data_IF_931532480965
#
_entry.id   IF_931532480965
#
_cell.length_a   1.000
_cell.length_b   1.000
_cell.length_c   1.000
_cell.angle_alpha   90.00
_cell.angle_beta   90.00
_cell.angle_gamma   90.00
#
_symmetry.space_group_name_H-M   'P 1'
#
loop_
_entity.id
_entity.type
_entity.pdbx_description
1 polymer ?
#
# COMPACT_ATOMS: atom_id res chain seq x y z
N UNK A 1 2.69 2.24 8.28
CA UNK A 1 3.04 1.59 6.91
C UNK A 1 4.06 0.18 7.04
N UNK A 2 4.67 -0.15 7.05
CA UNK A 2 6.00 -1.04 7.00
C UNK A 2 4.92 -2.23 8.31
N UNK A 3 4.57 -2.02 9.10
CA UNK A 3 4.10 -3.31 9.63
C UNK A 3 2.56 -4.17 9.42
N UNK A 4 1.97 -2.94 8.53
CA UNK A 4 0.81 -3.40 7.35
C UNK A 4 0.97 -3.83 6.52
N UNK A 5 1.91 -2.73 5.83
CA UNK A 5 2.61 -3.92 4.93
C UNK A 5 3.39 -5.26 5.25
N UNK A 6 4.07 -5.65 6.19
CA UNK A 6 4.68 -6.92 6.51
C UNK A 6 3.28 -7.85 6.47
N UNK A 7 2.45 -7.53 7.10
CA UNK A 7 1.17 -8.14 7.05
C UNK A 7 0.74 -8.85 6.26
N UNK A 8 0.32 -7.85 5.05
CA UNK A 8 0.24 -8.05 3.37
C UNK A 8 1.34 -8.87 3.42
N UNK A 9 2.17 -9.06 3.11
CA UNK A 9 3.00 -9.54 2.69
C UNK A 9 3.10 -11.22 3.21
N UNK A 10 2.70 -11.07 4.51
CA UNK A 10 3.21 -12.64 5.05
C UNK A 10 1.50 -13.62 4.79
N UNK A 11 0.51 -12.74 4.41
CA UNK A 11 -0.76 -13.36 3.70
C UNK A 11 -0.68 -13.53 2.24
N UNK A 12 0.16 -12.85 1.55
CA UNK A 12 0.44 -13.47 0.75
C UNK A 12 1.40 -14.43 0.32
N UNK A 13 2.41 -14.50 1.09
CA UNK A 13 3.14 -15.47 0.91
C UNK A 13 3.01 -17.00 1.52
N UNK A 14 1.75 -16.97 2.68
CA UNK A 14 1.17 -17.68 3.09
C UNK A 14 0.11 -18.98 2.03
N UNK A 15 -0.06 -17.77 0.76
CA UNK A 15 -1.16 -18.47 0.12
C UNK A 15 -0.20 -19.08 -1.62
N UNK A 16 0.81 -18.65 -1.22
CA UNK A 16 1.58 -19.37 -2.96
C UNK A 16 1.72 -20.39 -3.52
N UNK A 17 0.82 -20.66 -4.10
CA UNK A 17 0.87 -21.46 -5.11
C UNK A 17 2.38 -22.02 -5.62
N UNK A 18 2.92 -22.49 -5.33
CA UNK A 18 4.08 -23.53 -5.73
C UNK A 18 4.06 -24.61 -6.58
N UNK A 19 4.57 -24.65 -8.07
CA UNK A 19 4.31 -25.94 -9.13
C UNK A 19 4.91 -27.11 -8.49
N UNK A 20 4.35 -28.76 -8.86
CA UNK A 20 4.82 -29.80 -8.33
C UNK A 20 5.99 -29.64 -8.86
N UNK A 21 6.97 -30.46 -8.42
CA UNK A 21 8.26 -31.25 -8.73
C UNK A 21 8.88 -32.57 -8.93
N UNK A 22 8.58 -33.06 -10.16
CA UNK A 22 8.39 -33.89 -10.79
C UNK A 22 9.85 -34.39 -11.84
N UNK A 23 10.00 -35.90 -11.99
CA UNK A 23 11.38 -36.27 -12.39
C UNK A 23 12.26 -37.90 -12.00
N UNK A 24 12.67 -38.25 -13.18
CA UNK A 24 13.45 -39.38 -13.35
C UNK A 24 15.41 -39.00 -13.26
N UNK A 25 15.85 -39.96 -11.77
CA UNK A 25 16.90 -39.96 -12.14
C UNK A 25 17.46 -41.39 -12.24
N UNK A 26 18.01 -41.77 -12.65
CA UNK A 26 18.40 -43.35 -12.81
C UNK A 26 17.16 -44.06 -12.65
N UNK A 27 17.27 -45.20 -11.73
CA UNK A 27 16.04 -45.95 -11.21
C UNK A 27 14.79 -45.49 -9.96
N UNK A 28 15.14 -44.13 -9.95
CA UNK A 28 14.33 -43.53 -9.41
C UNK A 28 13.22 -42.14 -9.63
N UNK A 29 12.26 -41.99 -9.54
CA UNK A 29 11.31 -40.94 -9.76
C UNK A 29 10.62 -40.64 -8.55
N UNK A 30 10.78 -39.25 -8.92
CA UNK A 30 9.90 -38.53 -7.87
C UNK A 30 8.51 -37.78 -8.17
N UNK A 31 7.76 -37.48 -7.24
CA UNK A 31 6.76 -36.41 -7.17
C UNK A 31 6.52 -35.50 -6.39
N UNK A 32 7.14 -34.37 -5.72
CA UNK A 32 6.36 -33.66 -5.15
C UNK A 32 5.36 -32.60 -5.68
N UNK A 33 4.00 -32.70 -5.26
CA UNK A 33 3.31 -32.23 -5.43
C UNK A 33 2.61 -31.50 -3.95
N UNK A 34 1.73 -30.91 -3.71
CA UNK A 34 0.84 -29.71 -2.89
C UNK A 34 1.35 -29.14 -1.67
N UNK A 35 2.30 -28.36 -2.36
CA UNK A 35 3.38 -27.64 -1.41
C UNK A 35 2.46 -26.45 -0.92
N UNK A 36 2.59 -26.36 0.59
CA UNK A 36 1.83 -25.54 1.49
C UNK A 36 2.68 -25.13 2.30
N UNK A 37 2.42 -23.59 2.54
CA UNK A 37 3.36 -22.61 3.90
C UNK A 37 2.82 -23.26 4.96
N UNK A 38 3.25 -23.45 6.23
CA UNK A 38 2.71 -23.60 7.08
C UNK A 38 3.03 -22.57 8.13
N UNK A 39 3.93 -22.09 8.03
CA UNK A 39 4.57 -20.07 9.10
C UNK A 39 5.32 -19.96 8.22
N UNK A 40 5.23 -18.46 8.36
CA UNK A 40 6.46 -17.63 7.89
C UNK A 40 7.15 -16.74 8.98
N UNK A 41 8.31 -16.41 9.22
CA UNK A 41 8.97 -15.96 10.25
C UNK A 41 9.84 -14.87 9.13
N UNK A 42 9.58 -13.70 9.44
CA UNK A 42 9.88 -12.51 8.54
C UNK A 42 10.18 -11.06 9.63
N UNK A 43 11.27 -11.76 10.44
CA UNK A 43 11.60 -10.62 11.50
C UNK A 43 12.40 -9.32 11.51
N UNK A 44 12.97 -9.62 10.25
CA UNK A 44 14.33 -8.29 9.82
C UNK A 44 13.41 -7.65 8.84
N UNK A 45 12.15 -6.85 8.60
CA UNK A 45 11.99 -6.03 7.68
C UNK A 45 11.96 -4.63 7.84
N UNK A 46 12.43 -4.07 7.04
CA UNK A 46 12.49 -2.64 6.60
C UNK A 46 11.49 -1.70 5.75
N UNK A 47 11.56 -1.09 5.79
CA UNK A 47 10.66 -0.11 4.56
C UNK A 47 11.44 1.18 4.68
N UNK A 48 12.46 1.37 3.66
CA UNK A 48 13.16 2.64 3.30
C UNK A 48 12.56 3.86 2.30
N UNK A 49 12.81 4.71 2.21
CA UNK A 49 12.59 5.84 1.07
C UNK A 49 13.72 5.55 0.45
N UNK A 50 13.52 5.73 -1.23
CA UNK A 50 14.75 5.67 -1.87
C UNK A 50 14.50 6.48 -2.91
N UNK A 51 15.14 7.37 -3.35
CA UNK A 51 15.49 8.81 -4.04
C UNK A 51 14.86 8.03 -5.86
N UNK A 52 13.98 9.41 -6.53
CA UNK A 52 13.52 8.95 -7.91
C UNK A 52 12.18 7.92 -7.51
N UNK A 53 11.07 8.18 -6.47
CA UNK A 53 9.62 7.54 -6.43
C UNK A 53 9.70 6.45 -6.11
N UNK A 54 10.85 5.85 -5.46
CA UNK A 54 10.94 4.38 -5.23
C UNK A 54 11.13 4.06 -4.04
N UNK A 55 9.84 2.98 -3.23
CA UNK A 55 9.79 2.82 -2.05
C UNK A 55 10.46 1.07 -1.82
N UNK A 56 11.21 1.00 -1.14
CA UNK A 56 12.30 0.01 -0.87
C UNK A 56 11.82 -0.99 0.41
N UNK A 57 10.75 -2.36 0.26
CA UNK A 57 11.08 -3.05 1.27
C UNK A 57 11.90 -4.18 0.82
N UNK A 58 12.13 -4.52 2.38
CA UNK A 58 13.31 -5.16 2.32
C UNK A 58 13.01 -6.37 3.76
N UNK A 59 12.96 -7.69 3.24
CA UNK A 59 12.92 -8.77 4.57
C UNK A 59 14.92 -9.51 4.43
N UNK A 60 15.36 -9.42 5.63
CA UNK A 60 16.21 -10.40 5.83
C UNK A 60 16.24 -11.31 6.35
N UNK A 61 17.07 -12.47 6.22
CA UNK A 61 17.49 -13.80 6.94
C UNK A 61 16.00 -14.06 8.00
N UNK A 62 14.55 -14.43 6.93
CA UNK A 62 13.54 -14.70 6.86
C UNK A 62 13.65 -16.54 7.24
N UNK A 63 12.66 -17.05 7.65
CA UNK A 63 12.48 -18.58 7.28
C UNK A 63 11.12 -18.97 7.08
N UNK A 64 10.31 -19.67 6.43
CA UNK A 64 9.62 -20.26 5.72
C UNK A 64 9.54 -21.88 6.09
N UNK A 65 8.21 -22.33 6.78
CA UNK A 65 7.74 -23.67 7.20
C UNK A 65 6.89 -23.90 6.44
N UNK A 66 7.44 -25.49 5.51
CA UNK A 66 6.63 -25.60 4.17
C UNK A 66 6.26 -26.92 4.72
N UNK A 67 4.73 -27.74 4.35
CA UNK A 67 4.78 -29.12 3.94
C UNK A 67 4.46 -29.42 2.42
N UNK A 68 5.24 -30.84 1.99
CA UNK A 68 4.55 -30.84 0.78
C UNK A 68 4.22 -32.43 0.76
N UNK A 69 3.54 -33.10 -0.10
CA UNK A 69 3.70 -34.43 -0.60
C UNK A 69 4.52 -34.97 -1.33
N UNK A 70 5.16 -35.67 -0.83
CA UNK A 70 6.37 -36.89 -1.26
C UNK A 70 5.63 -38.29 -2.29
N UNK A 71 6.00 -38.28 -3.00
CA UNK A 71 5.99 -39.88 -4.09
C UNK A 71 7.25 -40.23 -4.39
N UNK A 72 7.61 -41.32 -4.15
CA UNK A 72 9.03 -41.80 -4.15
C UNK A 72 9.05 -42.90 -5.04
N UNK A 73 9.64 -43.36 -6.07
CA UNK A 73 9.24 -44.39 -6.17
C UNK A 73 11.13 -44.82 -6.45
N UNK A 74 11.72 -46.09 -6.48
CA UNK A 74 12.62 -46.59 -6.42
C UNK A 74 12.71 -48.38 -7.18
N UNK A 75 13.09 -48.62 -8.08
CA UNK A 75 12.59 -49.99 -8.51
C UNK A 75 11.70 -50.56 -8.53
N UNK A 76 11.73 -51.27 -7.47
CA UNK A 76 10.52 -52.01 -6.85
C UNK A 76 9.17 -50.91 -5.32
N UNK A 77 10.24 -50.61 -4.65
CA UNK A 77 9.91 -49.92 -3.53
C UNK A 77 9.00 -49.00 -3.79
N UNK A 78 7.99 -48.39 -3.45
CA UNK A 78 6.68 -47.27 -3.03
C UNK A 78 7.13 -46.19 -1.85
N UNK A 79 7.32 -45.24 -1.53
CA UNK A 79 6.95 -43.94 -0.55
C UNK A 79 6.34 -43.15 -0.74
N UNK A 80 5.00 -43.07 -0.60
CA UNK A 80 4.50 -42.07 -0.17
C UNK A 80 3.81 -41.33 1.30
N UNK A 81 4.03 -39.96 1.18
CA UNK A 81 3.93 -39.44 2.57
C UNK A 81 4.15 -37.54 2.42
N UNK A 82 4.03 -37.05 3.83
CA UNK A 82 3.84 -35.96 4.16
C UNK A 82 5.49 -35.44 4.84
N UNK A 83 5.74 -34.73 4.44
CA UNK A 83 7.32 -34.38 4.72
C UNK A 83 7.72 -32.65 5.15
N UNK A 84 7.88 -32.45 6.20
CA UNK A 84 8.07 -30.95 6.58
C UNK A 84 9.10 -30.65 6.24
N UNK A 85 9.64 -29.05 5.53
CA UNK A 85 10.40 -28.46 5.11
C UNK A 85 10.95 -27.03 5.63
N UNK A 86 12.31 -26.91 5.92
CA UNK A 86 12.51 -25.36 5.82
C UNK A 86 13.02 -24.57 5.14
N UNK A 87 12.65 -23.09 4.62
CA UNK A 87 13.76 -22.56 3.77
C UNK A 87 13.96 -21.56 4.89
N UNK A 88 15.43 -21.56 4.62
CA UNK A 88 16.16 -20.43 5.72
C UNK A 88 16.96 -19.42 5.39
N UNK A 89 16.89 -18.44 5.76
CA UNK A 89 18.20 -17.42 5.30
C UNK A 89 17.28 -17.08 4.09
N UNK A 90 15.57 -16.39 3.70
CA UNK A 90 15.35 -16.08 2.75
C UNK A 90 15.54 -14.43 2.70
N UNK A 91 15.93 -14.01 1.75
CA UNK A 91 16.04 -12.79 1.22
C UNK A 91 14.98 -12.49 0.57
N UNK A 92 14.54 -10.98 0.47
CA UNK A 92 13.62 -10.26 -0.44
C UNK A 92 13.55 -8.91 -0.24
N UNK A 93 14.00 -8.22 -1.65
CA UNK A 93 13.93 -7.28 -2.24
C UNK A 93 13.45 -6.56 -2.96
N UNK A 94 12.32 -5.68 -2.45
CA UNK A 94 11.68 -5.34 -3.28
C UNK A 94 11.28 -4.05 -3.35
N UNK A 95 11.20 -3.40 -5.02
CA UNK A 95 11.25 -1.76 -4.72
C UNK A 95 9.74 -0.99 -6.07
N UNK A 96 9.04 -0.59 -5.23
CA UNK A 96 7.82 -0.20 -5.84
C UNK A 96 8.10 1.42 -6.29
N UNK A 97 7.13 1.54 -7.37
CA UNK A 97 7.38 2.53 -8.13
C UNK A 97 6.24 3.29 -8.29
N UNK A 98 6.06 4.74 -7.47
CA UNK A 98 4.79 5.33 -7.01
C UNK A 98 4.53 6.29 -8.33
N UNK A 99 3.55 6.52 -8.87
CA UNK A 99 3.15 7.44 -9.45
C UNK A 99 1.80 7.73 -9.57
N UNK A 100 1.16 9.07 -10.01
CA UNK A 100 -0.19 9.07 -10.63
C UNK A 100 -1.22 8.60 -11.27
N UNK A 101 -2.01 8.31 -11.53
CA UNK A 101 -3.28 7.82 -12.44
C UNK A 101 -3.81 9.10 -13.01
N UNK A 102 -4.59 8.92 -14.19
CA UNK A 102 -5.11 9.72 -14.74
C UNK A 102 -6.13 10.49 -13.97
N UNK A 103 -7.10 9.88 -13.31
CA UNK A 103 -7.93 10.36 -12.25
C UNK A 103 -7.18 11.20 -11.15
N UNK A 104 -5.56 11.21 -11.10
CA UNK A 104 -5.54 11.68 -10.01
C UNK A 104 -5.12 11.50 -8.62
N UNK A 105 -5.31 9.69 -9.01
CA UNK A 105 -5.03 8.80 -7.69
C UNK A 105 -3.98 8.56 -7.68
N UNK A 106 -2.80 7.97 -6.28
CA UNK A 106 -1.92 7.39 -6.10
C UNK A 106 -2.22 5.83 -6.67
N UNK A 107 -0.96 5.53 -7.45
CA UNK A 107 -0.57 3.73 -7.87
C UNK A 107 0.45 3.44 -8.03
N UNK A 108 0.80 2.55 -8.22
CA UNK A 108 2.04 1.21 -8.15
C UNK A 108 2.41 1.31 -9.91
N UNK A 109 2.72 2.09 -10.42
CA UNK A 109 3.41 1.85 -11.99
C UNK A 109 4.60 0.76 -11.85
N UNK A 110 5.19 0.43 -11.15
CA UNK A 110 6.11 -0.65 -11.51
C UNK A 110 6.54 -1.09 -10.11
N UNK A 111 7.25 -2.39 -10.17
CA UNK A 111 8.41 -3.52 -9.14
C UNK A 111 9.68 -3.52 -9.99
N UNK A 112 10.19 -4.04 -9.04
CA UNK A 112 11.15 -4.88 -9.10
C UNK A 112 11.52 -5.64 -7.98
N UNK A 113 11.62 -6.74 -8.11
CA UNK A 113 11.92 -7.81 -6.94
C UNK A 113 13.05 -8.40 -7.46
N UNK A 114 13.42 -9.20 -6.31
CA UNK A 114 14.53 -10.08 -6.25
C UNK A 114 14.40 -11.09 -4.81
N UNK A 115 14.25 -12.25 -4.93
CA UNK A 115 14.07 -13.50 -3.73
C UNK A 115 15.05 -13.93 -3.70
N UNK A 116 15.70 -14.86 -3.06
CA UNK A 116 16.86 -15.77 -2.76
C UNK A 116 16.39 -16.20 -1.36
N UNK A 117 17.09 -17.51 -1.75
CA UNK A 117 16.96 -18.56 -0.72
C UNK A 117 18.15 -19.12 -0.15
N UNK A 118 19.27 -18.90 0.91
CA UNK A 118 20.13 -19.82 0.89
C UNK A 118 20.38 -21.02 1.55
N UNK A 119 18.95 -21.65 2.53
CA UNK A 119 19.31 -23.27 2.49
C UNK A 119 18.11 -23.29 2.48
N UNK A 120 17.75 -24.61 2.44
CA UNK A 120 16.41 -25.47 2.28
C UNK A 120 17.21 -27.12 3.25
N UNK A 121 15.80 -27.41 3.85
CA UNK A 121 15.90 -28.76 4.79
C UNK A 121 14.90 -29.40 4.41
N UNK A 122 14.88 -30.53 4.61
CA UNK A 122 13.60 -31.66 4.12
C UNK A 122 13.71 -32.57 5.42
N UNK A 123 13.07 -32.85 6.64
CA UNK A 123 12.89 -33.64 7.28
C UNK A 123 12.55 -35.25 6.39
N UNK A 124 13.81 -35.77 6.18
CA UNK A 124 13.36 -37.15 5.27
C UNK A 124 13.40 -38.26 5.85
N UNK A 125 12.30 -38.61 6.88
CA UNK A 125 12.67 -39.83 8.32
C UNK A 125 12.00 -41.20 7.50
N UNK A 126 12.23 -42.26 7.70
CA UNK A 126 12.38 -43.55 7.45
C UNK A 126 13.43 -44.60 7.74
N UNK A 127 13.54 -45.50 6.97
CA UNK A 127 14.23 -46.72 7.33
C UNK A 127 15.57 -46.67 6.16
N UNK A 128 15.51 -45.94 4.92
CA UNK A 128 16.15 -45.69 3.82
C UNK A 128 16.88 -44.48 4.21
N UNK A 129 17.45 -44.41 5.22
CA UNK A 129 18.66 -42.85 5.33
C UNK A 129 19.73 -42.62 4.81
N UNK A 130 20.57 -43.57 3.87
CA UNK A 130 21.21 -43.00 2.83
C UNK A 130 21.14 -42.83 1.75
N UNK A 131 19.67 -43.73 1.46
CA UNK A 131 18.71 -43.24 -0.48
C UNK A 131 18.02 -41.68 -0.21
N UNK A 132 17.81 -41.10 1.33
CA UNK A 132 17.71 -39.91 1.40
C UNK A 132 18.69 -38.94 1.14
N UNK A 133 19.45 -39.27 1.83
CA UNK A 133 20.47 -38.26 1.51
C UNK A 133 21.16 -38.04 0.15
N UNK A 134 21.25 -38.56 -0.42
CA UNK A 134 21.55 -37.94 -2.17
C UNK A 134 20.02 -37.30 -2.99
N UNK A 135 19.36 -38.24 -2.43
CA UNK A 135 17.83 -37.89 -3.22
C UNK A 135 17.38 -36.49 -2.45
N UNK A 136 17.54 -35.89 -1.51
CA UNK A 136 16.62 -35.01 -0.78
C UNK A 136 17.57 -34.09 -1.07
N UNK A 137 18.97 -34.14 -1.26
CA UNK A 137 19.91 -33.06 -1.89
C UNK A 137 19.18 -32.13 -3.32
N UNK A 138 18.92 -33.06 -4.59
CA UNK A 138 18.16 -33.20 -5.48
C UNK A 138 16.66 -32.39 -5.44
N UNK A 139 16.11 -32.96 -4.43
CA UNK A 139 14.82 -32.55 -4.28
C UNK A 139 14.34 -31.21 -3.16
N UNK A 140 15.19 -30.96 -2.53
CA UNK A 140 16.12 -29.58 -2.08
C UNK A 140 16.71 -28.94 -2.56
N UNK A 141 17.14 -28.78 -3.71
CA UNK A 141 17.76 -27.93 -4.50
C UNK A 141 16.77 -27.38 -5.63
N UNK A 142 16.00 -28.40 -5.90
CA UNK A 142 14.71 -28.15 -6.98
C UNK A 142 13.59 -27.01 -6.04
N UNK A 143 13.13 -27.71 -4.99
CA UNK A 143 12.24 -26.67 -4.36
C UNK A 143 12.80 -26.24 -3.80
N UNK A 144 14.05 -25.54 -3.55
CA UNK A 144 14.45 -24.19 -3.08
C UNK A 144 14.55 -22.92 -4.17
N UNK A 145 14.67 -23.34 -5.40
CA UNK A 145 14.45 -22.96 -7.45
C UNK A 145 13.39 -22.76 -7.40
N UNK A 146 12.34 -23.49 -7.26
CA UNK A 146 10.77 -23.55 -7.64
C UNK A 146 10.23 -22.50 -6.25
N UNK A 147 10.47 -22.64 -5.22
CA UNK A 147 10.04 -21.46 -4.18
C UNK A 147 10.68 -20.27 -4.39
N UNK A 148 11.77 -19.79 -5.24
CA UNK A 148 12.51 -18.57 -4.70
C UNK A 148 12.30 -18.13 -6.13
N UNK A 149 11.78 -18.85 -6.94
CA UNK A 149 11.06 -18.28 -8.57
C UNK A 149 9.61 -17.77 -8.33
N UNK A 150 9.05 -18.26 -7.30
CA UNK A 150 7.65 -18.29 -7.02
C UNK A 150 7.65 -16.81 -5.79
N UNK A 151 7.98 -16.88 -5.12
CA UNK A 151 7.83 -15.70 -4.30
C UNK A 151 7.72 -13.89 -5.30
N UNK A 152 8.55 -13.79 -6.13
CA UNK A 152 8.65 -12.13 -6.79
C UNK A 152 7.35 -12.33 -7.92
N UNK A 153 6.74 -13.54 -8.64
CA UNK A 153 5.95 -13.38 -9.04
C UNK A 153 4.38 -13.14 -8.46
N UNK A 154 4.54 -14.00 -6.74
CA UNK A 154 3.20 -13.67 -6.15
C UNK A 154 3.41 -11.95 -5.29
N UNK A 155 4.74 -11.47 -5.21
CA UNK A 155 4.53 -10.07 -4.76
C UNK A 155 4.43 -8.38 -5.84
N UNK A 156 4.59 -9.63 -7.04
CA UNK A 156 4.35 -8.79 -8.17
C UNK A 156 2.66 -8.54 -8.63
N UNK A 157 2.17 -9.57 -8.40
CA UNK A 157 0.55 -9.68 -8.39
C UNK A 157 0.27 -9.07 -6.97
N UNK A 158 0.51 -9.16 -5.80
CA UNK A 158 0.03 -8.13 -4.66
C UNK A 158 0.38 -6.89 -4.88
N UNK A 159 1.18 -6.39 -5.48
CA UNK A 159 1.59 -4.87 -5.49
C UNK A 159 1.04 -4.32 -6.62
N UNK A 160 0.66 -5.04 -7.83
CA UNK A 160 0.53 -4.78 -8.94
C UNK A 160 -1.36 -4.29 -9.24
N UNK A 161 -2.04 -5.71 -8.75
CA UNK A 161 -3.19 -5.92 -8.99
C UNK A 161 -3.78 -5.55 -7.65
N UNK A 162 -3.56 -6.31 -6.52
CA UNK A 162 -4.34 -6.16 -5.13
C UNK A 162 -4.10 -4.82 -4.40
N UNK A 163 -3.06 -4.32 -4.62
CA UNK A 163 -2.62 -2.74 -3.47
C UNK A 163 -3.43 -2.01 -4.38
N UNK A 164 -2.89 -1.87 -5.80
CA UNK A 164 -3.90 -1.06 -6.95
C UNK A 164 -4.72 -1.08 -6.89
N UNK A 165 -5.71 -1.81 -6.65
CA UNK A 165 -7.17 -2.10 -6.31
C UNK A 165 -7.85 -1.59 -5.03
N UNK A 166 -6.92 -1.26 -3.84
CA UNK A 166 -6.95 -0.49 -2.74
C UNK A 166 -6.92 0.87 -3.15
N UNK A 167 -6.05 1.05 -3.47
CA UNK A 167 -5.67 2.72 -4.02
C UNK A 167 -6.38 3.16 -5.14
N UNK A 168 -6.79 2.61 -6.05
CA UNK A 168 -8.22 2.86 -6.72
C UNK A 168 -9.52 2.98 -5.85
N UNK A 169 -9.47 2.84 -4.42
CA UNK A 169 -10.77 3.58 -3.77
C UNK A 169 -10.16 4.90 -3.18
N UNK A 170 -9.61 5.05 -3.08
CA UNK A 170 -9.34 6.89 -2.91
C UNK A 170 -9.59 7.74 -3.48
N UNK A 171 -10.99 8.16 -2.92
CA UNK A 171 -11.71 9.55 -3.42
C UNK A 171 -10.81 10.22 -3.82
N UNK A 172 -11.28 10.62 -5.27
CA UNK A 172 -10.04 12.14 -5.57
C UNK A 172 -11.41 13.90 -5.32
N UNK A 173 -12.11 13.02 -5.62
CA UNK A 173 -13.78 14.60 -5.31
C UNK A 173 -14.68 14.26 -4.65
N UNK A 174 -14.98 14.38 -3.43
CA UNK A 174 -16.09 14.62 -2.71
C UNK A 174 -17.31 15.36 -2.34
N UNK A 175 -18.12 15.26 -2.33
CA UNK A 175 -18.98 16.61 -1.35
C UNK A 175 -18.97 16.57 -0.15
N UNK A 176 -18.75 17.51 -0.03
CA UNK A 176 -18.33 18.13 1.96
C UNK A 176 -19.69 18.03 2.44
N UNK A 177 -21.00 18.86 1.81
CA UNK A 177 -22.09 19.00 2.44
C UNK A 177 -23.02 19.63 0.94
N UNK A 178 -24.25 19.76 0.81
CA UNK A 178 -25.32 20.09 -0.18
C UNK A 178 -24.86 20.79 -0.47
N UNK A 179 -23.56 21.72 -0.54
CA UNK A 179 -23.51 22.97 -1.00
C UNK A 179 -21.93 23.13 -2.37
N UNK A 180 -21.12 22.29 -1.15
CA UNK A 180 -19.54 22.29 -1.64
C UNK A 180 -19.07 20.91 -2.22
N UNK A 181 -18.60 20.41 -2.61
CA UNK A 181 -17.22 20.00 -2.73
C UNK A 181 -15.60 19.78 -2.70
N UNK A 182 -15.15 19.29 -2.48
CA UNK A 182 -13.78 19.25 -2.54
C UNK A 182 -12.99 18.00 -3.55
N UNK A 183 -11.60 18.64 -4.05
CA UNK A 183 -11.09 17.90 -5.09
C UNK A 183 -9.83 17.62 -4.78
N UNK A 184 -9.33 16.38 -3.84
CA UNK A 184 -8.08 15.72 -3.73
C UNK A 184 -7.50 15.24 -4.77
N UNK A 185 -7.31 15.62 -5.92
CA UNK A 185 -6.24 15.28 -6.97
C UNK A 185 -5.11 15.67 -7.08
N UNK A 186 -3.85 14.19 -7.07
CA UNK A 186 -2.87 14.34 -6.76
C UNK A 186 -2.56 15.59 -8.01
N UNK A 187 -1.61 16.65 -8.12
CA UNK A 187 -0.86 17.26 -8.83
C UNK A 187 -0.10 17.08 -10.04
N UNK A 188 0.74 15.80 -9.63
CA UNK A 188 2.25 15.16 -9.68
C UNK A 188 2.27 13.95 -9.34
N UNK A 189 2.95 12.81 -9.61
CA UNK A 189 3.80 11.94 -9.10
C UNK A 189 4.27 12.23 -7.79
N UNK A 190 3.74 11.16 -6.89
CA UNK A 190 4.39 11.30 -5.62
C UNK A 190 5.99 11.59 -5.65
N UNK A 191 6.74 12.34 -4.75
CA UNK A 191 8.36 12.68 -5.04
C UNK A 191 8.47 12.01 -3.65
N UNK A 192 9.50 11.49 -3.96
CA UNK A 192 10.18 10.22 -2.72
C UNK A 192 11.54 10.98 -2.24
N UNK A 193 11.83 12.00 -1.02
CA UNK A 193 13.71 11.65 -0.65
C UNK A 193 14.18 11.25 0.06
N UNK A 194 14.84 11.14 1.26
CA UNK A 194 15.92 10.05 1.60
C UNK A 194 14.70 9.66 3.09
N UNK A 195 13.59 10.42 3.75
CA UNK A 195 12.73 10.68 4.67
C UNK A 195 11.92 11.08 4.93
N UNK A 196 11.13 10.98 3.58
CA UNK A 196 9.89 11.89 3.69
C UNK A 196 9.02 11.22 1.84
N UNK A 197 8.00 10.68 1.55
CA UNK A 197 7.66 10.64 0.92
C UNK A 197 6.16 11.98 1.21
N UNK A 198 6.45 12.89 -0.13
CA UNK A 198 5.66 13.91 -0.33
C UNK A 198 4.15 13.59 -1.44
N UNK A 199 2.98 13.85 -1.35
CA UNK A 199 1.68 13.81 -2.14
C UNK A 199 1.31 15.23 -2.06
N UNK A 200 1.19 15.64 -3.19
CA UNK A 200 0.81 17.37 -3.41
C UNK A 200 -0.41 17.28 -4.11
N UNK A 201 -1.51 17.47 -3.46
CA UNK A 201 -2.86 17.42 -3.72
C UNK A 201 -3.57 18.73 -4.11
N UNK A 202 -4.71 19.23 -4.84
CA UNK A 202 -4.88 20.12 -5.66
C UNK A 202 -5.85 20.62 -4.35
N UNK A 203 -6.31 19.83 -3.70
CA UNK A 203 -7.02 20.86 -2.25
C UNK A 203 -7.83 21.86 -2.49
N UNK A 204 -8.72 21.53 -3.47
CA UNK A 204 -9.50 23.01 -4.24
C UNK A 204 -11.12 23.14 -4.02
N UNK A 205 -11.63 23.76 -3.05
CA UNK A 205 -13.18 23.58 -3.17
C UNK A 205 -13.64 24.04 -4.19
N UNK A 206 -15.39 23.41 -4.56
CA UNK A 206 -15.87 23.53 -5.92
C UNK A 206 -17.02 23.90 -5.35
N UNK A 207 -18.28 24.75 -6.07
CA UNK A 207 -19.66 24.75 -5.66
C UNK A 207 -20.30 23.71 -6.34
N UNK A 208 -21.14 22.76 -5.59
CA UNK A 208 -21.90 21.76 -6.41
C UNK A 208 -22.87 22.64 -7.61
N UNK A 209 -23.09 23.13 -7.38
CA UNK A 209 -23.78 23.62 -9.01
C UNK A 209 -22.75 24.08 -10.23
N UNK A 210 -21.44 23.78 -9.74
CA UNK A 210 -20.64 23.95 -10.74
C UNK A 210 -19.32 23.51 -10.65
N UNK A 211 -19.64 22.30 -11.40
CA UNK A 211 -18.36 21.19 -10.51
C UNK A 211 -16.93 21.65 -11.31
N UNK A 212 -17.44 21.90 -12.69
CA UNK A 212 -16.22 22.46 -13.68
C UNK A 212 -15.05 23.91 -13.44
N UNK A 213 -16.15 24.07 -12.02
CA UNK A 213 -14.97 25.80 -11.81
C UNK A 213 -13.77 25.27 -11.18
N UNK A 214 -12.89 25.93 -12.14
CA UNK A 214 -11.55 26.20 -11.38
C UNK A 214 -11.02 27.32 -10.93
N UNK A 215 -10.51 27.76 -10.34
CA UNK A 215 -9.96 29.00 -9.32
C UNK A 215 -8.30 28.74 -9.87
N UNK A 216 -8.08 29.77 -10.41
CA UNK A 216 -6.51 30.02 -10.58
C UNK A 216 -5.68 29.80 -9.01
N UNK A 217 -4.77 29.39 -8.68
CA UNK A 217 -3.95 29.21 -7.35
C UNK A 217 -2.91 29.83 -7.28
N UNK A 218 -2.75 31.39 -6.94
CA UNK A 218 -1.65 31.97 -6.58
C UNK A 218 -0.94 31.93 -5.13
N UNK A 219 -1.73 31.02 -4.80
CA UNK A 219 -1.26 30.80 -2.85
C UNK A 219 0.44 29.94 -3.31
N UNK A 220 1.45 30.32 -1.71
CA UNK A 220 2.70 29.73 -2.03
C UNK A 220 2.57 28.72 -1.85
N UNK A 221 3.23 27.53 -2.49
CA UNK A 221 3.40 26.06 -1.88
C UNK A 221 3.79 26.24 -0.51
N UNK A 222 3.23 25.28 0.17
CA UNK A 222 3.63 24.98 1.65
C UNK A 222 4.50 24.09 1.66
N UNK A 223 5.85 24.36 2.82
CA UNK A 223 6.76 23.83 3.11
C UNK A 223 6.73 22.55 4.86
N UNK A 224 6.80 21.64 4.29
CA UNK A 224 7.14 21.32 6.11
C UNK A 224 8.63 20.30 5.90
N UNK A 225 9.04 20.80 7.69
CA UNK A 225 10.58 20.45 7.82
C UNK A 225 10.73 19.53 8.91
N UNK A 226 9.55 19.28 9.14
CA UNK A 226 9.49 18.55 10.70
C UNK A 226 9.37 16.64 9.77
N UNK A 227 9.67 16.25 10.92
CA UNK A 227 10.34 14.74 10.57
C UNK A 227 9.70 13.37 11.97
N UNK A 228 8.94 14.16 13.02
CA UNK A 228 8.18 13.78 14.25
C UNK A 228 7.98 12.87 14.38
N UNK A 229 6.76 13.02 12.99
CA UNK A 229 5.45 12.73 13.49
C UNK A 229 5.57 11.75 11.88
N UNK A 230 4.19 10.52 11.93
CA UNK A 230 3.80 9.71 10.70
C UNK A 230 3.88 10.15 9.47
N UNK A 231 2.83 11.33 9.65
CA UNK A 231 2.37 12.57 8.50
C UNK A 231 1.83 13.80 9.11
N UNK A 232 2.82 14.62 8.23
CA UNK A 232 2.13 15.81 8.41
C UNK A 232 1.35 16.17 7.22
N UNK A 233 0.12 17.55 7.38
CA UNK A 233 -0.45 17.81 6.40
C UNK A 233 -0.18 19.64 6.47
N UNK A 234 0.00 19.51 5.39
CA UNK A 234 -0.18 21.64 4.76
C UNK A 234 -0.72 21.79 4.38
N UNK A 235 -1.83 23.04 4.72
CA UNK A 235 -2.86 23.95 3.90
C UNK A 235 -2.39 25.05 2.97
N UNK A 236 -2.24 25.28 1.74
CA UNK A 236 -2.50 26.71 1.87
C UNK A 236 -3.25 27.56 1.63
N UNK A 237 -3.17 28.85 1.61
CA UNK A 237 -3.78 30.11 1.51
C UNK A 237 -4.98 29.36 0.45
N UNK A 238 -4.95 29.49 -0.21
CA UNK A 238 -5.75 28.83 -1.66
C UNK A 238 -6.89 27.66 -1.41
N UNK A 239 -6.49 27.15 -0.23
CA UNK A 239 -7.53 25.80 0.38
C UNK A 239 -8.52 26.52 1.05
N UNK A 240 -8.42 27.24 1.61
CA UNK A 240 -9.28 28.23 2.58
C UNK A 240 -10.17 28.97 1.79
N UNK A 241 -9.56 29.58 0.60
CA UNK A 241 -9.71 30.88 -0.26
C UNK A 241 -11.11 30.62 -0.98
N UNK A 242 -10.38 28.89 -1.79
CA UNK A 242 -11.40 28.24 -2.73
C UNK A 242 -12.74 27.64 -1.92
N UNK A 243 -12.83 27.27 -0.56
CA UNK A 243 -13.61 27.13 0.44
C UNK A 243 -14.75 28.38 0.65
N UNK A 244 -14.02 29.39 0.88
CA UNK A 244 -14.86 30.48 1.31
C UNK A 244 -15.16 30.94 -0.17
N UNK A 245 -14.90 31.22 -1.58
CA UNK A 245 -15.30 31.42 -2.73
C UNK A 245 -16.39 30.14 -2.52
N UNK A 246 -16.39 29.23 -2.48
CA UNK A 246 -17.29 28.32 -3.20
C UNK A 246 -18.55 28.77 -2.31
N UNK A 247 -18.49 28.58 -0.95
CA UNK A 247 -19.96 28.79 -0.24
C UNK A 247 -20.17 30.09 -0.51
N UNK A 248 -19.57 31.45 -0.95
CA UNK A 248 -20.19 32.77 -1.11
C UNK A 248 -20.36 32.51 -2.90
N UNK A 249 -20.43 31.55 -3.75
CA UNK A 249 -21.23 31.17 -5.14
C UNK A 249 -22.48 30.62 -4.94
N UNK A 250 -22.40 29.56 -3.66
CA UNK A 250 -23.67 29.05 -3.44
C UNK A 250 -24.67 30.04 -2.51
N UNK A 251 -24.21 31.20 -2.67
CA UNK A 251 -25.60 31.96 -1.48
C UNK A 251 -25.76 31.76 -0.25
N UNK A 252 -24.71 30.79 0.63
CA UNK A 252 -24.99 30.60 1.25
C UNK A 252 -24.21 31.73 2.90
N UNK A 253 -23.91 31.95 2.51
CA UNK A 253 -22.77 33.08 3.53
C UNK A 253 -23.82 34.06 3.58
N UNK A 254 -24.63 34.30 4.59
CA UNK A 254 -26.03 35.31 4.47
C UNK A 254 -26.33 35.03 6.00
N UNK A 255 -26.22 36.06 7.07
CA UNK A 255 -27.32 35.64 8.37
C UNK A 255 -28.33 36.70 8.19
N UNK A 256 -29.40 36.36 8.83
CA UNK A 256 -30.95 37.74 8.98
C UNK A 256 -31.01 37.84 10.07
N UNK A 257 -30.78 38.67 10.85
CA UNK A 257 -30.63 39.30 12.22
C UNK A 257 -32.33 39.65 11.80
N UNK A 258 -32.53 39.52 12.32
CA UNK A 258 -34.30 40.20 13.54
C UNK A 258 -35.22 39.71 14.37
N UNK A 259 -35.33 40.53 15.30
CA UNK A 259 -36.06 40.32 16.43
C UNK A 259 -35.28 39.83 17.61
N UNK A 260 -35.56 38.80 18.05
CA UNK A 260 -34.73 38.64 19.46
C UNK A 260 -33.19 37.61 18.84
N UNK A 261 -33.04 37.27 17.88
CA UNK A 261 -32.07 37.18 17.07
C UNK A 261 -30.95 38.35 17.25
N UNK A 262 -31.07 39.42 17.32
CA UNK A 262 -30.13 40.59 17.56
C UNK A 262 -29.63 40.66 18.73
N UNK A 263 -28.32 40.32 19.17
CA UNK A 263 -27.46 40.27 19.99
C UNK A 263 -27.85 42.10 20.83
N UNK A 264 -28.53 41.84 21.74
CA UNK A 264 -28.91 42.72 22.77
C UNK A 264 -27.96 44.07 22.84
N UNK A 265 -26.56 43.57 23.15
CA UNK A 265 -25.25 45.09 22.57
C UNK A 265 -25.64 45.42 21.17
N UNK A 266 -26.22 44.88 19.96
CA UNK A 266 -26.28 45.76 18.97
C UNK A 266 -28.06 45.90 18.65
N UNK A 267 -28.62 45.67 19.73
CA UNK A 267 -30.01 46.09 19.74
C UNK A 267 -30.15 47.31 19.49
N UNK A 268 -29.49 48.40 20.41
CA UNK A 268 -29.27 49.67 20.61
C UNK A 268 -28.84 50.38 18.89
N UNK A 269 -27.84 49.57 18.75
CA UNK A 269 -27.23 50.22 17.16
C UNK A 269 -27.86 49.87 16.05
N UNK A 270 -28.79 48.94 15.89
CA UNK A 270 -29.78 48.90 14.90
C UNK A 270 -31.15 49.38 15.06
N UNK A 271 -31.32 50.13 16.04
CA UNK A 271 -32.19 51.22 16.09
C UNK A 271 -32.88 52.47 14.71
N UNK A 272 -33.47 52.62 14.44
CA UNK A 272 -33.93 53.66 13.21
C UNK A 272 -33.64 55.16 13.97
N UNK A 273 -34.03 55.04 15.35
CA UNK A 273 -33.66 56.46 16.02
C UNK A 273 -32.08 57.00 16.25
N UNK A 274 -31.47 55.69 16.32
CA UNK A 274 -29.76 55.54 16.49
C UNK A 274 -29.02 55.47 14.98
N UNK A 275 -30.07 55.19 13.77
CA UNK A 275 -29.48 55.56 12.12
C UNK A 275 -29.88 56.80 12.19
N UNK A 276 -30.76 57.44 12.40
CA UNK A 276 -31.35 58.91 12.16
C UNK A 276 -30.27 60.26 12.71
N UNK A 277 -30.19 59.90 13.90
CA UNK A 277 -28.60 60.59 14.30
C UNK A 277 -27.42 60.35 13.75
N UNK A 278 -26.69 59.11 12.62
CA UNK A 278 -25.77 59.09 12.07
C UNK A 278 -25.83 59.83 10.58
N UNK A 279 -27.06 59.68 9.97
CA UNK A 279 -27.64 60.21 8.60
C UNK A 279 -27.70 61.35 8.56
N UNK A 280 -28.19 62.06 9.92
CA UNK A 280 -29.17 63.69 9.67
C UNK A 280 -27.57 64.26 10.21
N UNK A 281 -26.88 63.93 10.42
CA UNK A 281 -25.02 64.93 10.62
C UNK A 281 -24.48 65.11 9.15
#
# INVERSE_FOLDING_TARGET
VKQEGLRFVEQELQNITVSDLHGKEGQFHYNISQVKVMDLQLAFSDLNFQPQQHLAFNINNASISLRFRRQLLYWFFYDIGSINASADGVQIHTVLKLAKDEAGRPKISNITCNASIARMHAGFSGTLKKVYEFLSTFIVTGMRYLLSQQICPSLEHASLVLLNSVLDTVPVRNYVDEHIGIDYSLLRDPSVSTDTLDLDFKGMFFPRMREDQELENHAVEPVIKETERMVYVAFSEYFFDSAMQAYFQAGVLTIELQGEKVPKDLEVLLRATFFGTIFML
#
